data_IF_605335521585
#
_entry.id   IF_605335521585
#
_cell.length_a   1.000
_cell.length_b   1.000
_cell.length_c   1.000
_cell.angle_alpha   90.00
_cell.angle_beta   90.00
_cell.angle_gamma   90.00
#
_symmetry.space_group_name_H-M   'P 1'
#
loop_
_entity.id
_entity.type
_entity.pdbx_description
1 polymer ?
#
# COMPACT_ATOMS: atom_id res chain seq x y z
N UNK A 1 7.62 -6.31 0.75
CA UNK A 1 8.31 -6.78 1.97
C UNK A 1 7.18 -6.35 2.93
N UNK A 2 7.77 -6.97 4.41
CA UNK A 2 7.26 -7.03 5.05
C UNK A 2 7.57 -5.73 6.15
N UNK A 3 6.89 -5.72 7.34
CA UNK A 3 6.59 -4.33 8.32
C UNK A 3 6.94 -4.26 9.73
N UNK A 4 7.28 -3.75 10.30
CA UNK A 4 7.28 -3.43 11.72
C UNK A 4 5.30 -3.09 12.39
N UNK A 5 4.94 -4.02 12.26
CA UNK A 5 3.57 -3.63 12.29
C UNK A 5 3.42 -3.94 14.15
N UNK A 6 2.06 -3.43 14.21
CA UNK A 6 1.06 -3.70 15.67
C UNK A 6 0.16 -4.95 15.39
N UNK A 7 0.88 -5.78 16.04
CA UNK A 7 -0.54 -6.98 16.27
C UNK A 7 -1.35 -6.99 16.92
N UNK A 8 -2.24 -6.70 16.85
CA UNK A 8 -3.75 -7.17 17.68
C UNK A 8 -4.02 -8.22 18.90
N UNK A 9 -3.67 -9.27 17.84
CA UNK A 9 -3.55 -10.67 18.46
C UNK A 9 -2.63 -11.09 19.40
N UNK A 10 -2.08 -11.17 19.86
CA UNK A 10 -0.71 -10.72 20.21
C UNK A 10 0.02 -9.48 21.41
N UNK A 11 -0.76 -8.30 21.24
CA UNK A 11 -0.25 -7.17 21.72
C UNK A 11 0.89 -6.46 21.44
N UNK A 12 1.77 -7.00 21.06
CA UNK A 12 2.81 -6.86 20.32
C UNK A 12 3.28 -6.16 19.01
N UNK A 13 4.20 -5.55 18.90
CA UNK A 13 4.87 -5.53 16.88
C UNK A 13 5.87 -6.26 16.64
N UNK A 14 5.36 -6.99 15.37
CA UNK A 14 5.98 -7.90 14.67
C UNK A 14 6.56 -7.84 13.26
N UNK A 15 7.25 -8.27 12.58
CA UNK A 15 7.32 -8.11 11.13
C UNK A 15 6.47 -9.11 9.90
N UNK A 16 5.11 -8.10 9.88
CA UNK A 16 4.32 -8.83 9.45
C UNK A 16 4.04 -8.08 7.57
N UNK A 17 4.11 -8.93 7.06
CA UNK A 17 3.73 -8.63 5.09
C UNK A 17 2.37 -8.46 5.27
N UNK A 18 1.99 -7.96 3.41
CA UNK A 18 1.28 -7.06 3.59
C UNK A 18 -0.12 -8.02 3.21
N UNK A 19 0.33 -8.93 3.33
CA UNK A 19 -0.79 -10.22 3.70
C UNK A 19 -1.21 -10.84 5.00
N UNK A 20 -0.65 -9.95 5.71
CA UNK A 20 -1.36 -10.50 7.53
C UNK A 20 0.21 -11.50 7.71
N UNK A 21 1.03 -12.26 7.15
CA UNK A 21 2.14 -13.25 7.70
C UNK A 21 2.95 -12.50 8.90
N UNK A 22 3.47 -12.90 10.08
CA UNK A 22 3.95 -12.15 10.88
C UNK A 22 5.31 -13.50 10.36
N UNK A 23 6.46 -12.71 10.09
CA UNK A 23 7.68 -13.55 9.97
C UNK A 23 8.38 -13.72 11.41
N UNK A 24 7.83 -13.14 12.78
CA UNK A 24 8.06 -12.89 13.89
C UNK A 24 7.63 -14.38 14.47
N UNK A 25 6.35 -14.70 14.26
CA UNK A 25 5.67 -16.04 14.94
C UNK A 25 5.79 -17.18 14.20
N UNK A 26 5.82 -17.02 12.45
CA UNK A 26 6.14 -17.37 11.42
C UNK A 26 4.27 -17.93 11.03
N UNK A 27 3.34 -17.34 11.26
CA UNK A 27 2.06 -17.62 11.16
C UNK A 27 1.24 -16.27 10.48
N UNK A 28 -0.28 -16.30 10.40
CA UNK A 28 -1.02 -15.26 9.78
C UNK A 28 -1.80 -14.27 10.89
N UNK A 29 -1.81 -13.49 10.78
CA UNK A 29 -2.66 -12.54 12.15
C UNK A 29 -3.41 -11.86 10.98
N UNK A 30 -4.51 -12.46 11.56
CA UNK A 30 -5.98 -11.38 10.81
C UNK A 30 -5.83 -9.83 11.57
N UNK A 31 -5.83 -9.41 12.82
CA UNK A 31 -5.92 -8.59 13.27
C UNK A 31 -4.40 -7.46 13.83
N UNK A 32 -4.25 -6.86 12.83
CA UNK A 32 -3.04 -5.92 12.95
C UNK A 32 -3.55 -4.99 12.05
N UNK A 33 -2.20 -3.85 12.38
CA UNK A 33 -2.26 -2.74 12.36
C UNK A 33 -1.65 -2.67 10.46
N UNK A 34 -2.63 -2.64 9.64
CA UNK A 34 -2.54 -2.30 7.94
C UNK A 34 -2.65 -1.02 7.67
N UNK A 35 -2.67 -0.26 8.54
CA UNK A 35 -2.55 1.41 7.99
C UNK A 35 -1.75 1.60 7.05
N UNK A 36 -0.08 1.97 7.58
CA UNK A 36 0.83 1.85 6.83
C UNK A 36 0.92 1.86 5.10
N UNK A 37 0.03 0.11 5.16
CA UNK A 37 0.23 -0.69 3.33
C UNK A 37 -0.64 -0.06 3.18
N UNK A 38 -2.23 0.38 3.44
CA UNK A 38 -3.09 0.99 2.94
C UNK A 38 -2.59 2.78 2.11
N UNK A 39 -2.01 3.38 3.21
CA UNK A 39 -1.91 4.92 3.11
C UNK A 39 -0.77 4.47 1.73
N UNK A 40 0.44 3.77 1.44
CA UNK A 40 0.97 3.52 0.47
C UNK A 40 0.07 2.80 -0.68
N UNK A 41 -0.93 2.19 -0.41
CA UNK A 41 -1.60 1.55 -2.02
C UNK A 41 -2.58 3.34 -2.34
N UNK A 42 -3.04 3.67 -1.49
CA UNK A 42 -3.57 4.62 -2.09
C UNK A 42 -2.80 6.07 -2.45
N UNK A 43 -1.16 5.98 -1.93
CA UNK A 43 -0.37 7.08 -2.69
C UNK A 43 0.08 7.03 -3.94
N UNK A 44 0.23 5.08 -4.03
CA UNK A 44 0.68 4.55 -6.20
C UNK A 44 -0.88 5.34 -6.50
N UNK A 45 -1.73 4.53 -5.90
CA UNK A 45 -2.76 4.95 -6.88
C UNK A 45 -3.27 6.46 -7.54
N UNK A 46 -2.93 7.25 -6.74
CA UNK A 46 -3.21 8.75 -6.77
C UNK A 46 -2.31 9.41 -7.75
N UNK A 47 -0.69 8.91 -7.48
CA UNK A 47 0.43 8.84 -8.76
C UNK A 47 0.29 8.45 -10.08
N UNK A 48 -0.35 7.24 -9.67
CA UNK A 48 -1.20 6.41 -11.60
C UNK A 48 -2.18 7.56 -11.69
N UNK A 49 -2.97 8.15 -11.64
CA UNK A 49 -4.35 8.74 -11.61
C UNK A 49 -3.57 9.97 -12.01
N UNK A 50 -2.26 10.82 -11.39
CA UNK A 50 -2.24 11.98 -11.64
C UNK A 50 -1.05 11.21 -12.99
N UNK A 51 -0.39 10.17 -13.02
CA UNK A 51 0.95 10.26 -14.54
C UNK A 51 -0.56 9.89 -15.94
N UNK A 52 -2.00 9.16 -15.86
CA UNK A 52 -3.00 9.09 -16.78
C UNK A 52 -3.57 10.48 -17.03
N UNK A 53 -3.78 11.30 -16.14
CA UNK A 53 -4.32 12.24 -16.40
C UNK A 53 -3.65 13.48 -17.06
N UNK A 54 -2.09 13.21 -16.67
CA UNK A 54 -1.33 14.41 -17.54
C UNK A 54 -0.85 13.37 -18.97
N UNK A 55 -0.90 12.28 -18.98
CA UNK A 55 -0.61 11.82 -20.26
C UNK A 55 -1.80 11.63 -21.14
N UNK A 56 -3.63 12.37 -20.57
CA UNK A 56 -4.19 12.32 -21.61
C UNK A 56 -4.33 13.94 -21.72
N UNK A 57 -4.14 14.72 -21.02
CA UNK A 57 -3.82 16.31 -20.89
C UNK A 57 -2.59 16.67 -22.45
N UNK A 58 -1.48 15.47 -22.40
CA UNK A 58 -0.95 15.70 -23.43
C UNK A 58 -1.16 15.22 -24.77
N UNK A 59 -2.03 14.23 -24.94
CA UNK A 59 -2.67 13.83 -26.01
C UNK A 59 -3.78 14.75 -26.39
N UNK A 60 -4.25 15.49 -25.80
CA UNK A 60 -5.22 16.42 -26.07
C UNK A 60 -4.80 17.74 -26.93
N UNK A 61 -3.71 18.08 -26.03
CA UNK A 61 -3.10 19.26 -26.45
C UNK A 61 -2.33 19.08 -27.81
N UNK A 62 -1.82 17.74 -28.28
CA UNK A 62 -1.20 17.45 -29.23
C UNK A 62 -2.16 17.29 -30.23
N UNK A 63 -3.89 16.96 -30.37
CA UNK A 63 -4.73 16.98 -31.56
C UNK A 63 -5.72 18.37 -31.27
N UNK A 64 -4.78 19.12 -30.97
CA UNK A 64 -5.59 20.60 -31.09
C UNK A 64 -4.80 21.21 -32.24
N UNK A 65 -4.56 20.66 -33.03
CA UNK A 65 -4.03 21.63 -34.34
C UNK A 65 -4.77 20.63 -35.86
#
# INVERSE_FOLDING_TARGET
MSKWAFNYDSGEYEDIDRYGFSWTRGEYTYNWDDSEYRREEEEERRRQEEEEENRRQMFDNDNEW
#
